data_IF_318138536885
#
_entry.id   IF_318138536885
#
_cell.length_a   1.000
_cell.length_b   1.000
_cell.length_c   1.000
_cell.angle_alpha   90.00
_cell.angle_beta   90.00
_cell.angle_gamma   90.00
#
_symmetry.space_group_name_H-M   'P 1'
#
loop_
_entity.id
_entity.type
_entity.pdbx_description
1 polymer ?
#
# COMPACT_ATOMS: atom_id res chain seq x y z
N UNK A 1 3.13 -19.25 -1.93
CA UNK A 1 4.31 -18.04 -2.10
C UNK A 1 4.61 -17.11 -0.89
N UNK A 2 5.70 -17.07 -0.45
CA UNK A 2 5.90 -16.95 0.73
C UNK A 2 5.78 -14.90 0.75
N UNK A 3 5.41 -14.35 0.98
CA UNK A 3 5.32 -13.14 1.09
C UNK A 3 6.86 -12.71 1.54
N UNK A 4 7.43 -11.63 0.79
CA UNK A 4 9.22 -11.16 1.48
C UNK A 4 8.79 -9.68 1.83
N UNK A 5 9.66 -8.91 2.65
CA UNK A 5 9.90 -8.06 2.87
C UNK A 5 10.57 -6.81 2.00
N UNK A 6 9.89 -5.88 1.88
CA UNK A 6 10.11 -5.11 0.12
C UNK A 6 11.66 -4.29 0.93
N UNK A 7 11.64 -4.13 2.06
CA UNK A 7 13.22 -3.83 2.47
C UNK A 7 14.27 -4.57 2.98
N UNK A 8 14.08 -5.67 3.29
CA UNK A 8 14.89 -6.46 3.55
C UNK A 8 15.04 -8.11 3.21
N UNK A 9 14.32 -8.37 2.24
CA UNK A 9 13.80 -9.47 0.92
C UNK A 9 13.87 -10.73 1.84
N UNK A 10 13.31 -10.66 3.03
CA UNK A 10 13.69 -11.72 4.21
C UNK A 10 11.78 -12.22 4.11
N UNK A 11 11.11 -13.70 3.81
CA UNK A 11 9.99 -14.10 4.02
C UNK A 11 9.59 -13.94 5.18
N UNK A 12 8.26 -13.31 5.26
CA UNK A 12 7.11 -12.74 6.39
C UNK A 12 6.28 -13.69 6.70
N UNK A 13 5.88 -14.63 7.55
CA UNK A 13 5.07 -14.98 8.03
C UNK A 13 3.97 -14.37 8.33
N UNK A 14 4.01 -13.32 9.07
CA UNK A 14 2.99 -12.30 9.25
C UNK A 14 3.40 -10.77 9.39
N UNK A 15 2.68 -9.45 8.91
CA UNK A 15 3.07 -8.62 8.72
C UNK A 15 3.46 -7.78 10.03
N UNK A 16 4.93 -7.17 10.58
CA UNK A 16 4.48 -6.86 11.81
C UNK A 16 4.82 -5.57 11.89
N UNK A 17 4.03 -4.96 10.77
CA UNK A 17 3.93 -3.43 10.80
C UNK A 17 2.28 -3.13 9.79
N UNK A 18 1.34 -2.32 10.51
CA UNK A 18 0.11 -2.06 9.67
C UNK A 18 0.39 -0.65 9.75
N UNK A 19 -0.43 -0.02 8.95
CA UNK A 19 -0.55 1.47 8.85
C UNK A 19 -1.40 2.00 7.77
N UNK A 20 -2.68 2.61 8.96
CA UNK A 20 -3.96 3.09 8.58
C UNK A 20 -4.07 4.96 7.88
N UNK A 21 -4.10 5.07 6.81
CA UNK A 21 -4.18 6.62 6.56
C UNK A 21 -5.38 7.07 7.28
N UNK A 22 -5.20 8.05 7.65
CA UNK A 22 -6.59 8.72 7.91
C UNK A 22 -7.04 10.03 7.19
N UNK A 23 -8.24 10.15 6.18
CA UNK A 23 -8.54 10.71 5.60
C UNK A 23 -9.55 11.81 6.32
N UNK A 24 -9.64 13.08 5.63
CA UNK A 24 -10.62 13.76 6.78
C UNK A 24 -12.31 13.95 6.72
N UNK A 25 -12.93 13.01 5.86
CA UNK A 25 -14.03 12.44 6.04
C UNK A 25 -13.83 10.59 6.46
N UNK A 26 -13.77 10.80 7.39
CA UNK A 26 -14.33 9.58 8.37
C UNK A 26 -14.20 7.92 7.63
N UNK A 27 -12.95 8.13 6.91
CA UNK A 27 -12.36 6.23 6.15
C UNK A 27 -11.23 6.37 6.55
N UNK A 28 -10.53 5.01 7.51
CA UNK A 28 -9.08 4.98 8.00
C UNK A 28 -8.86 3.69 6.91
N UNK A 29 -7.62 4.34 6.14
CA UNK A 29 -7.64 3.32 4.98
C UNK A 29 -6.19 2.55 5.80
N UNK A 30 -6.48 1.10 6.15
CA UNK A 30 -5.85 0.27 6.57
C UNK A 30 -5.25 -0.96 5.80
N UNK A 31 -3.78 -0.22 5.41
CA UNK A 31 -2.95 -0.87 4.76
C UNK A 31 -1.67 -1.76 5.27
N UNK A 32 -1.87 -2.83 4.96
CA UNK A 32 -0.43 -4.02 5.68
C UNK A 32 0.66 -3.66 5.19
N UNK A 33 1.24 -3.10 5.36
CA UNK A 33 2.89 -2.94 5.00
C UNK A 33 3.75 -4.33 5.26
N UNK A 34 4.43 -4.99 4.10
CA UNK A 34 5.19 -5.83 3.98
C UNK A 34 6.84 -5.26 4.46
N UNK A 35 6.34 -5.44 5.79
CA UNK A 35 7.90 -5.12 6.65
C UNK A 35 8.24 -6.33 7.07
N UNK A 36 9.34 -6.78 7.67
CA UNK A 36 9.31 -7.92 8.42
C UNK A 36 9.89 -7.14 9.64
N UNK A 37 9.64 -8.50 10.70
CA UNK A 37 9.40 -7.75 12.22
C UNK A 37 10.63 -7.03 12.30
N UNK A 38 12.26 -7.27 11.53
CA UNK A 38 13.29 -5.99 12.19
C UNK A 38 12.91 -5.13 11.44
N UNK A 39 12.20 -4.68 10.80
CA UNK A 39 12.41 -3.66 10.12
C UNK A 39 11.25 -2.55 10.89
N UNK A 40 10.36 -3.57 11.30
CA UNK A 40 9.13 -2.86 12.25
C UNK A 40 9.32 -2.48 13.42
N UNK A 41 9.88 -3.74 13.92
CA UNK A 41 11.18 -3.20 15.45
C UNK A 41 12.03 -1.87 14.94
N UNK A 42 12.69 -1.75 14.43
CA UNK A 42 13.44 -0.88 13.80
C UNK A 42 12.62 0.69 14.01
N UNK A 43 11.30 0.44 13.13
CA UNK A 43 10.79 1.64 12.88
C UNK A 43 9.90 1.88 14.24
N UNK A 44 9.84 1.05 14.98
CA UNK A 44 9.31 1.45 16.44
C UNK A 44 10.14 1.60 17.63
N UNK A 45 11.48 1.82 17.48
CA UNK A 45 12.72 1.99 18.21
C UNK A 45 13.33 3.56 17.74
N UNK A 46 12.55 3.95 16.53
CA UNK A 46 12.69 5.05 15.55
C UNK A 46 11.88 6.08 16.44
N UNK A 47 10.39 5.52 16.44
CA UNK A 47 9.61 6.12 17.03
C UNK A 47 9.59 6.41 18.94
N UNK A 48 10.13 5.31 18.94
CA UNK A 48 10.17 5.40 20.75
C UNK A 48 11.16 6.67 21.19
N UNK A 49 12.47 6.50 20.47
CA UNK A 49 13.49 8.01 20.14
C UNK A 49 12.85 8.49 20.54
N UNK A 50 12.60 9.66 19.17
CA UNK A 50 12.05 10.70 18.83
C UNK A 50 10.77 10.95 19.09
N UNK A 51 10.01 10.30 20.17
CA UNK A 51 9.27 10.87 20.26
C UNK A 51 8.96 10.62 22.22
N UNK A 52 9.83 10.16 22.53
CA UNK A 52 10.37 9.81 24.14
C UNK A 52 10.23 11.34 24.63
N UNK A 53 10.25 12.53 24.24
CA UNK A 53 9.74 13.77 25.13
C UNK A 53 8.39 14.39 24.84
N UNK A 54 7.95 13.59 24.13
CA UNK A 54 6.50 14.08 24.17
C UNK A 54 5.63 13.50 25.30
N UNK A 55 4.40 14.77 25.65
CA UNK A 55 3.65 14.44 26.94
C UNK A 55 2.67 13.63 26.11
N UNK A 56 1.93 13.49 24.98
CA UNK A 56 1.73 12.79 24.37
C UNK A 56 2.14 11.14 23.54
N UNK A 57 3.29 10.60 24.03
CA UNK A 57 3.92 9.41 23.88
C UNK A 57 2.74 8.39 23.94
N UNK A 58 2.09 8.57 24.69
CA UNK A 58 1.00 7.04 25.13
C UNK A 58 -0.51 7.26 24.28
N UNK A 59 -0.75 8.80 23.17
CA UNK A 59 -1.93 8.41 22.87
C UNK A 59 -1.99 7.89 21.80
N UNK A 60 -2.97 7.18 21.32
CA UNK A 60 -2.77 6.36 19.86
C UNK A 60 -4.08 7.50 19.35
N UNK A 61 -4.85 7.75 19.46
CA UNK A 61 -5.72 8.71 19.17
C UNK A 61 -5.30 9.56 18.30
N UNK A 62 -4.27 10.59 19.00
CA UNK A 62 -4.19 11.97 18.44
C UNK A 62 -2.50 11.51 17.94
N UNK A 63 -1.98 12.50 17.50
CA UNK A 63 -0.18 12.78 16.77
C UNK A 63 0.42 12.90 18.33
N UNK A 64 1.25 11.77 18.16
CA UNK A 64 2.41 11.37 19.19
C UNK A 64 3.34 12.22 19.46
N UNK A 65 3.56 12.99 18.86
CA UNK A 65 4.37 14.19 19.02
C UNK A 65 3.97 15.51 19.37
N UNK A 66 2.92 15.97 18.99
CA UNK A 66 2.41 17.15 19.36
C UNK A 66 0.86 17.24 20.21
N UNK A 67 0.12 16.09 19.96
CA UNK A 67 -1.29 15.72 20.44
C UNK A 67 -2.17 16.48 19.40
N UNK A 68 -1.78 16.95 17.99
CA UNK A 68 -2.94 17.57 16.98
C UNK A 68 -3.73 15.50 16.55
N UNK A 69 -5.27 16.68 16.86
CA UNK A 69 -6.64 15.53 16.50
C UNK A 69 -6.50 15.18 15.08
N UNK A 70 -5.49 15.38 14.24
CA UNK A 70 -5.50 15.64 12.82
C UNK A 70 -4.17 14.71 12.01
N UNK A 71 -3.89 13.60 12.49
CA UNK A 71 -2.85 12.68 12.13
C UNK A 71 -3.13 12.44 10.52
N UNK A 72 -2.45 12.18 9.40
CA UNK A 72 -2.41 11.85 8.75
C UNK A 72 -1.96 10.17 7.93
N UNK A 73 -1.28 9.67 9.20
CA UNK A 73 -0.44 8.16 9.48
C UNK A 73 -1.14 7.74 10.52
N UNK A 74 -1.67 6.25 10.82
CA UNK A 74 -1.81 5.73 11.97
C UNK A 74 -0.88 4.52 11.86
N UNK A 75 0.05 4.23 13.35
CA UNK A 75 0.81 3.06 12.47
C UNK A 75 0.40 1.98 14.22
N UNK A 76 0.31 0.32 13.30
CA UNK A 76 0.34 -0.72 14.50
C UNK A 76 0.98 -1.79 14.21
N UNK A 77 1.61 -1.99 15.15
CA UNK A 77 3.09 -2.81 15.27
C UNK A 77 2.35 -3.88 15.83
N UNK A 78 2.69 -5.27 15.09
CA UNK A 78 1.80 -6.89 15.36
C UNK A 78 2.96 -7.52 15.36
N UNK A 79 4.07 -7.00 16.32
CA UNK A 79 5.98 -7.78 16.21
C UNK A 79 5.66 -9.55 17.11
N UNK A 80 5.98 -9.96 16.70
CA UNK A 80 6.21 -11.45 17.74
C UNK A 80 6.91 -11.11 18.89
N UNK A 81 6.24 -11.29 20.12
CA UNK A 81 6.75 -10.95 21.31
C UNK A 81 7.06 -9.84 21.93
N UNK A 82 6.51 -8.81 21.13
CA UNK A 82 6.43 -7.29 21.88
C UNK A 82 5.62 -7.14 21.94
N UNK A 83 4.86 -6.12 23.30
CA UNK A 83 3.48 -5.93 23.20
C UNK A 83 3.07 -4.53 21.49
N UNK A 84 1.86 -5.02 21.62
CA UNK A 84 1.22 -4.34 20.31
C UNK A 84 1.08 -2.64 20.78
N UNK A 85 1.69 -2.49 20.01
CA UNK A 85 1.78 -0.49 20.05
C UNK A 85 1.20 0.31 18.89
N UNK A 86 0.40 1.30 19.35
CA UNK A 86 -0.52 1.61 18.15
C UNK A 86 0.24 3.35 18.05
N UNK A 87 0.38 4.09 17.17
CA UNK A 87 1.10 5.61 17.18
C UNK A 87 -0.03 6.36 15.98
N UNK A 88 0.03 7.68 16.40
CA UNK A 88 -0.37 8.50 15.04
C UNK A 88 0.34 9.79 14.91
N UNK A 89 0.26 10.01 13.49
CA UNK A 89 1.49 11.33 13.14
C UNK A 89 0.81 12.02 12.18
N UNK A 90 0.74 13.27 12.32
CA UNK A 90 0.48 14.57 11.62
C UNK A 90 1.23 14.66 10.50
N UNK A 91 0.45 15.69 10.09
CA UNK A 91 1.31 16.23 8.40
C UNK A 91 2.50 17.11 8.90
N UNK A 92 2.37 17.62 9.75
CA UNK A 92 3.69 18.85 10.32
C UNK A 92 4.72 18.30 10.79
N UNK A 93 4.53 16.93 11.95
CA UNK A 93 5.45 16.54 12.54
C UNK A 93 5.62 14.97 11.90
N UNK A 94 5.38 14.65 11.07
CA UNK A 94 5.59 14.21 9.43
C UNK A 94 6.68 14.91 8.69
N UNK A 95 6.47 15.76 8.51
CA UNK A 95 7.33 16.81 7.45
C UNK A 95 8.48 17.21 8.19
N UNK A 96 8.90 17.36 9.81
CA UNK A 96 9.22 17.57 10.62
C UNK A 96 10.68 16.30 10.44
N UNK A 97 9.87 15.18 10.47
CA UNK A 97 11.08 13.75 10.61
C UNK A 97 11.23 13.30 9.49
N UNK A 98 10.57 13.77 8.16
CA UNK A 98 10.93 13.29 6.73
C UNK A 98 12.13 12.75 6.35
N UNK A 99 12.90 14.10 6.30
CA UNK A 99 14.35 13.14 5.96
C UNK A 99 14.93 12.25 6.55
N UNK A 100 14.77 12.16 8.03
CA UNK A 100 15.32 10.79 8.76
C UNK A 100 14.27 9.91 8.05
N UNK A 101 13.47 9.74 8.34
CA UNK A 101 12.44 9.06 7.84
C UNK A 101 12.65 8.33 6.81
N UNK A 102 12.96 9.10 5.27
CA UNK A 102 13.52 8.90 4.17
C UNK A 102 15.00 8.33 4.02
N UNK A 103 15.47 8.44 4.87
CA UNK A 103 17.15 8.14 5.14
C UNK A 103 17.18 6.26 5.52
N UNK A 104 16.38 6.59 6.90
CA UNK A 104 16.33 5.49 7.04
C UNK A 104 15.42 4.34 6.58
N UNK A 105 13.81 4.96 6.61
CA UNK A 105 12.95 4.25 5.68
C UNK A 105 12.34 4.21 4.78
N UNK A 106 12.60 4.67 3.32
CA UNK A 106 12.47 4.68 2.45
C UNK A 106 11.59 4.35 1.70
N UNK A 107 11.30 3.03 1.77
CA UNK A 107 9.71 2.36 1.02
C UNK A 107 8.33 2.54 1.98
N UNK A 108 9.14 3.55 3.64
CA UNK A 108 7.71 3.80 4.41
C UNK A 108 7.22 4.75 3.67
N UNK A 109 8.59 6.04 3.62
CA UNK A 109 7.88 7.62 3.18
C UNK A 109 7.46 7.35 1.78
N UNK A 110 8.48 6.54 0.93
CA UNK A 110 7.42 6.70 -0.27
C UNK A 110 5.87 5.77 0.14
N UNK A 111 5.77 5.19 0.77
CA UNK A 111 4.28 4.84 0.34
C UNK A 111 3.45 6.07 1.05
N UNK A 112 3.50 6.79 2.76
CA UNK A 112 3.10 7.64 2.60
C UNK A 112 2.91 8.62 1.54
N UNK A 113 3.51 9.06 1.23
CA UNK A 113 3.84 10.18 -0.04
C UNK A 113 3.18 9.96 -1.00
N UNK A 114 3.13 8.40 -1.52
CA UNK A 114 2.24 8.14 -2.71
C UNK A 114 1.02 7.87 -2.25
N UNK A 115 0.32 7.47 -0.97
CA UNK A 115 -1.34 7.99 -1.17
C UNK A 115 -1.96 9.55 -0.10
N UNK A 116 -0.68 9.85 0.39
CA UNK A 116 -0.85 11.80 0.64
C UNK A 116 -0.94 12.50 -0.67
N UNK A 117 -0.04 12.55 -1.75
CA UNK A 117 0.32 13.38 -2.70
C UNK A 117 -1.05 13.12 -3.69
N UNK A 118 -1.68 12.06 -3.78
CA UNK A 118 -2.84 11.58 -4.17
C UNK A 118 -3.95 12.42 -3.84
N UNK A 119 -4.16 13.10 -2.80
CA UNK A 119 -5.02 14.50 -2.26
C UNK A 119 -5.51 15.32 -3.23
N UNK A 120 -4.14 15.82 -4.07
CA UNK A 120 -4.25 16.55 -5.15
C UNK A 120 -4.99 16.29 -6.36
N UNK A 121 -5.43 15.51 -6.49
CA UNK A 121 -6.76 14.69 -7.73
C UNK A 121 -8.29 15.03 -7.39
N UNK A 122 -8.56 15.71 -5.90
CA UNK A 122 -9.76 15.78 -5.06
C UNK A 122 -10.93 16.24 -6.34
N UNK A 123 -10.45 17.12 -7.63
CA UNK A 123 -11.76 17.22 -8.86
C UNK A 123 -12.00 16.20 -9.64
N UNK A 124 -11.22 14.93 -9.53
CA UNK A 124 -11.60 13.56 -10.11
C UNK A 124 -12.10 12.34 -9.27
N UNK A 125 -13.10 12.46 -8.97
CA UNK A 125 -13.40 11.18 -8.27
C UNK A 125 -12.93 9.63 -9.00
N UNK A 126 -11.67 9.06 -8.90
CA UNK A 126 -11.40 8.26 -9.71
C UNK A 126 -11.82 6.48 -9.40
N UNK A 127 -13.15 6.77 -10.70
CA UNK A 127 -13.88 5.36 -10.39
C UNK A 127 -12.72 4.41 -10.62
N UNK A 128 -12.88 3.56 -10.17
CA UNK A 128 -12.35 1.47 -10.71
C UNK A 128 -12.31 1.36 -12.29
N UNK A 129 -11.68 0.24 -12.59
CA UNK A 129 -11.73 0.08 -14.13
C UNK A 129 -12.87 -0.97 -14.04
N UNK A 130 -13.88 -0.57 -15.05
CA UNK A 130 -14.86 -1.83 -15.08
C UNK A 130 -14.51 -3.10 -15.09
N UNK A 131 -15.12 -3.94 -14.92
CA UNK A 131 -15.07 -5.74 -15.10
C UNK A 131 -15.21 -6.13 -16.48
N UNK A 132 -14.80 -6.71 -17.21
CA UNK A 132 -14.38 -7.32 -18.56
C UNK A 132 -13.85 -5.68 -19.43
N UNK A 133 -12.70 -5.08 -18.79
CA UNK A 133 -11.92 -4.04 -19.43
C UNK A 133 -10.54 -5.14 -19.49
N UNK A 134 -9.56 -4.16 -20.32
CA UNK A 134 -8.49 -5.25 -20.46
C UNK A 134 -7.29 -4.56 -20.12
N UNK A 135 -6.53 -4.95 -19.90
CA UNK A 135 -5.10 -4.55 -18.80
C UNK A 135 -3.82 -4.99 -19.45
N UNK A 136 -3.16 -4.44 -19.25
CA UNK A 136 -1.65 -4.93 -19.74
C UNK A 136 -0.91 -4.92 -18.12
N UNK A 137 0.03 -5.83 -18.15
CA UNK A 137 0.93 -5.61 -17.18
C UNK A 137 2.18 -4.78 -17.30
N UNK A 138 2.44 -3.73 -16.41
CA UNK A 138 3.35 -2.98 -16.25
C UNK A 138 4.80 -4.10 -15.97
N UNK A 139 6.12 -3.51 -16.68
CA UNK A 139 7.67 -4.04 -16.00
C UNK A 139 7.83 -3.95 -14.08
N UNK A 140 6.81 -3.57 -13.73
CA UNK A 140 7.04 -3.30 -11.85
C UNK A 140 7.88 -4.63 -11.43
N UNK A 141 8.73 -4.66 -10.94
CA UNK A 141 9.47 -5.55 -9.94
C UNK A 141 8.47 -6.53 -8.85
N UNK A 142 8.68 -8.07 -8.77
CA UNK A 142 8.01 -8.94 -7.83
C UNK A 142 7.21 -9.79 -8.87
N UNK A 143 6.16 -10.35 -8.33
CA UNK A 143 5.21 -11.91 -8.66
C UNK A 143 4.30 -11.34 -10.11
N UNK A 144 4.73 -9.98 -10.46
CA UNK A 144 4.09 -9.30 -11.71
C UNK A 144 5.08 -9.97 -12.96
N UNK A 145 6.45 -9.78 -12.59
CA UNK A 145 7.49 -9.96 -13.38
C UNK A 145 7.45 -10.62 -14.70
N UNK A 146 6.84 -11.97 -14.35
CA UNK A 146 6.15 -13.45 -14.98
C UNK A 146 5.53 -13.35 -16.52
N UNK A 147 4.27 -11.70 -16.27
CA UNK A 147 3.41 -11.16 -17.16
C UNK A 147 4.07 -10.32 -17.37
N UNK A 148 4.82 -9.58 -17.55
CA UNK A 148 5.31 -8.29 -18.16
C UNK A 148 5.02 -8.09 -19.69
N UNK A 149 4.30 -7.10 -19.56
CA UNK A 149 3.41 -6.97 -20.92
C UNK A 149 2.51 -7.55 -21.61
N UNK A 150 2.30 -8.88 -21.09
CA UNK A 150 1.04 -9.81 -21.14
C UNK A 150 -0.17 -8.69 -21.07
N UNK A 151 -1.27 -8.68 -21.75
CA UNK A 151 -2.68 -8.55 -22.10
C UNK A 151 -3.72 -9.34 -21.35
N UNK A 152 -4.35 -8.70 -20.23
CA UNK A 152 -5.60 -9.70 -19.27
C UNK A 152 -6.76 -9.14 -19.45
N UNK A 153 -7.73 -9.82 -18.83
CA UNK A 153 -9.24 -9.21 -18.92
C UNK A 153 -9.69 -8.78 -17.68
N UNK A 154 -10.12 -8.16 -16.78
CA UNK A 154 -10.77 -7.83 -15.31
C UNK A 154 -11.58 -8.43 -15.11
N UNK A 155 -11.38 -9.61 -14.76
CA UNK A 155 -12.95 -10.50 -13.83
C UNK A 155 -12.78 -10.32 -12.53
N UNK A 156 -12.59 -9.75 -11.70
CA UNK A 156 -12.85 -9.87 -10.34
C UNK A 156 -12.14 -8.08 -10.31
N UNK A 157 -12.60 -7.39 -9.18
CA UNK A 157 -12.28 -6.47 -8.43
C UNK A 157 -12.47 -6.27 -7.15
N UNK A 158 -11.42 -5.63 -6.27
CA UNK A 158 -11.05 -5.81 -5.14
C UNK A 158 -11.17 -4.32 -4.42
N UNK A 159 -11.70 -3.11 -3.68
CA UNK A 159 -11.25 -1.93 -3.36
C UNK A 159 -10.12 -2.30 -2.18
N UNK A 160 -9.20 -1.39 -2.80
CA UNK A 160 -7.65 -1.50 -2.01
C UNK A 160 -7.91 -0.06 -1.17
N UNK A 161 -6.79 0.36 -0.59
CA UNK A 161 -6.43 1.57 -0.08
C UNK A 161 -6.44 2.76 -1.34
N UNK A 162 -7.28 3.72 -1.25
CA UNK A 162 -7.99 4.55 -1.91
C UNK A 162 -6.27 5.57 -2.72
N UNK A 163 -6.02 5.89 -3.69
CA UNK A 163 -6.62 5.95 -4.94
C UNK A 163 -6.79 4.84 -5.76
N UNK A 164 -5.99 3.64 -5.12
CA UNK A 164 -5.33 2.19 -5.52
C UNK A 164 -6.83 1.03 -5.58
N UNK A 165 -6.85 0.43 -6.47
CA UNK A 165 -7.48 -0.75 -6.55
C UNK A 165 -6.84 -1.79 -6.80
N UNK A 166 -7.45 -2.92 -6.61
CA UNK A 166 -6.68 -4.16 -7.23
C UNK A 166 -7.59 -4.75 -8.10
N UNK A 167 -6.99 -5.55 -8.57
CA UNK A 167 -7.44 -5.98 -10.18
C UNK A 167 -7.85 -7.89 -9.95
N UNK A 168 -8.60 -9.01 -9.88
CA UNK A 168 -7.97 -10.43 -10.69
C UNK A 168 -8.08 -10.45 -12.21
N UNK A 169 -7.24 -10.62 -12.84
CA UNK A 169 -6.44 -10.92 -13.97
C UNK A 169 -6.77 -11.92 -14.97
N UNK A 170 -7.48 -12.34 -15.96
CA UNK A 170 -7.21 -13.89 -17.08
C UNK A 170 -6.45 -13.36 -17.78
N UNK A 171 -5.77 -13.99 -18.43
CA UNK A 171 -4.75 -13.97 -19.28
C UNK A 171 -5.51 -14.95 -20.70
N UNK A 172 -5.29 -15.23 -21.53
CA UNK A 172 -5.38 -16.05 -22.69
C UNK A 172 -5.31 -17.61 -22.88
N UNK A 173 -4.43 -17.83 -21.95
CA UNK A 173 -4.27 -19.12 -21.33
C UNK A 173 -4.67 -19.71 -20.13
N UNK A 174 -5.82 -19.02 -19.92
CA UNK A 174 -6.80 -19.63 -18.34
C UNK A 174 -6.51 -18.73 -17.27
N UNK A 175 -5.12 -18.87 -17.50
CA UNK A 175 -4.05 -18.27 -15.73
C UNK A 175 -5.01 -16.98 -15.12
N UNK A 176 -5.41 -16.91 -13.82
CA UNK A 176 -5.84 -16.02 -13.11
C UNK A 176 -4.84 -15.72 -12.46
N UNK A 177 -4.77 -13.94 -12.42
CA UNK A 177 -3.72 -13.38 -11.60
C UNK A 177 -4.25 -12.57 -10.59
N UNK A 178 -3.79 -11.99 -9.30
CA UNK A 178 -4.36 -10.89 -8.73
C UNK A 178 -3.34 -9.80 -8.74
N UNK A 179 -3.71 -8.42 -9.50
CA UNK A 179 -2.46 -7.47 -9.12
C UNK A 179 -3.24 -6.00 -8.76
N UNK A 180 -2.10 -5.19 -8.08
CA UNK A 180 -1.85 -3.93 -7.85
C UNK A 180 -2.38 -3.16 -9.46
N UNK A 181 -3.41 -1.84 -9.09
CA UNK A 181 -3.64 -1.61 -10.40
C UNK A 181 -2.55 -0.50 -10.84
N UNK A 182 -1.53 -0.35 -9.74
CA UNK A 182 0.31 0.62 -10.37
C UNK A 182 0.74 -0.67 -11.25
N UNK A 183 0.61 -2.02 -10.78
CA UNK A 183 1.09 -3.00 -11.82
C UNK A 183 0.14 -2.84 -12.88
N UNK A 184 -0.31 -2.57 -13.25
CA UNK A 184 -1.53 -2.40 -14.47
C UNK A 184 -1.61 -1.02 -15.44
N UNK A 185 -2.08 -1.45 -16.74
CA UNK A 185 -2.63 -0.38 -17.23
C UNK A 185 -3.62 -0.64 -18.23
N UNK A 186 -4.86 0.03 -18.39
CA UNK A 186 -5.79 0.33 -19.33
C UNK A 186 -5.68 -0.03 -20.52
N UNK A 187 -5.53 -0.95 -21.30
CA UNK A 187 -5.34 -0.52 -22.90
C UNK A 187 -7.19 -0.76 -23.59
N UNK A 188 -7.53 0.12 -24.24
CA UNK A 188 -8.68 0.43 -25.33
C UNK A 188 -9.16 -1.07 -26.19
N UNK A 189 -8.18 -1.42 -26.41
CA UNK A 189 -8.72 -3.10 -27.36
C UNK A 189 -7.23 -3.76 -27.21
N UNK A 190 -7.45 -4.92 -26.77
CA UNK A 190 -6.17 -6.05 -27.26
C UNK A 190 -5.93 -6.47 -28.72
N UNK A 191 -5.08 -7.01 -28.91
CA UNK A 191 -5.04 -7.81 -30.21
C UNK A 191 -6.33 -8.59 -30.26
N UNK A 192 -6.56 -9.14 -31.65
CA UNK A 192 -7.79 -9.62 -32.37
C UNK A 192 -7.75 -11.55 -31.72
N UNK A 193 -6.44 -11.95 -32.09
CA UNK A 193 -6.37 -13.19 -31.43
C UNK A 193 -6.66 -13.21 -29.65
N UNK A 194 -6.13 -12.40 -29.19
CA UNK A 194 -6.22 -12.20 -27.30
C UNK A 194 -7.85 -11.75 -27.23
N UNK A 195 -8.21 -10.92 -28.02
CA UNK A 195 -10.22 -11.01 -27.58
C UNK A 195 -10.46 -12.04 -27.82
N UNK A 196 -9.99 -13.27 -29.07
CA UNK A 196 -11.25 -14.42 -29.50
C UNK A 196 -10.83 -15.15 -28.40
N UNK A 197 -9.44 -15.80 -27.80
CA UNK A 197 -9.73 -16.63 -26.71
C UNK A 197 -9.94 -16.29 -25.41
N UNK A 198 -9.78 -14.99 -25.10
CA UNK A 198 -10.79 -14.44 -23.51
C UNK A 198 -12.08 -14.20 -23.66
N UNK A 199 -12.75 -14.35 -24.77
CA UNK A 199 -14.60 -14.49 -25.08
C UNK A 199 -14.33 -15.90 -24.19
N UNK A 200 -13.49 -16.76 -24.27
CA UNK A 200 -13.86 -18.26 -24.52
C UNK A 200 -13.96 -18.60 -22.90
N UNK A 201 -13.50 -17.93 -22.29
CA UNK A 201 -13.00 -18.30 -20.61
C UNK A 201 -14.00 -17.37 -19.40
N UNK A 202 -14.85 -16.94 -19.83
CA UNK A 202 -16.18 -16.30 -18.91
C UNK A 202 -17.42 -17.10 -19.62
#
# INVERSE_FOLDING_TARGET
>A
MDKRCIECNVPIGVPGLIVAMEQREHFALTRHTYQCDNCAIKLLSFIDRTASGSRHYHQCVNCIYCGSNLPIARFRFQIKDHPMRHVAVCEACYNLLREDLLRDFPSLVGFIEQEWHTRGLKKNVRMPWQIGSYVRVRGSAGAAKRFTGQVGKIVGFRALVQPWYGYTVVFPDGKQQFFHERDLEQVATPDFETTSRLKNIT
#
